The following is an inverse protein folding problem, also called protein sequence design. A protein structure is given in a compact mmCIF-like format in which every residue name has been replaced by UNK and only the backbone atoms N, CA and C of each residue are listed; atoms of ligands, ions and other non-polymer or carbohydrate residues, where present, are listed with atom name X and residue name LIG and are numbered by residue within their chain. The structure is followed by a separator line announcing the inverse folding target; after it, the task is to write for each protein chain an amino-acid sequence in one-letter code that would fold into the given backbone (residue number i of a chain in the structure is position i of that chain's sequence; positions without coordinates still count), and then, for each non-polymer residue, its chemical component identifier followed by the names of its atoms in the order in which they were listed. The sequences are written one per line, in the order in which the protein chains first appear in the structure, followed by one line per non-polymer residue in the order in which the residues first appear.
data_IF_308349931276
#
_entry.id   IF_308349931276
#
_cell.length_a   1.000
_cell.length_b   1.000
_cell.length_c   1.000
_cell.angle_alpha   90.00
_cell.angle_beta   90.00
_cell.angle_gamma   90.00
#
_symmetry.space_group_name_H-M   'P 1'
#
loop_
_entity.id
_entity.type
_entity.pdbx_description
1 polymer ?
#
# COMPACT_ATOMS: atom_id res chain seq x y z
N UNK A 1 -8.38 32.79 -6.59
CA UNK A 1 -8.28 32.30 -6.78
C UNK A 1 -8.49 31.30 -6.39
N UNK A 2 -9.07 30.52 -6.21
CA UNK A 2 -9.24 29.31 -5.45
C UNK A 2 -8.34 28.46 -5.06
N UNK A 3 -7.19 29.42 -5.43
CA UNK A 3 -6.17 28.68 -4.69
C UNK A 3 -5.69 28.75 -3.24
N UNK A 4 -6.30 29.69 -2.48
CA UNK A 4 -5.96 29.04 -1.17
C UNK A 4 -6.37 27.94 -0.38
N UNK A 5 -7.55 28.26 -0.68
CA UNK A 5 -7.83 26.43 -0.60
C UNK A 5 -7.36 25.25 -1.26
N UNK A 6 -7.46 25.21 -2.47
CA UNK A 6 -6.29 24.13 -2.68
C UNK A 6 -5.74 24.18 -2.25
N UNK A 7 -4.41 25.13 -1.98
CA UNK A 7 -3.33 25.47 -0.79
C UNK A 7 -3.70 24.46 0.54
N UNK A 8 -4.80 24.99 1.09
CA UNK A 8 -4.89 24.18 2.51
C UNK A 8 -5.00 22.78 2.30
N UNK A 9 -5.35 22.16 0.72
CA UNK A 9 -6.44 20.98 1.03
C UNK A 9 -5.09 19.87 0.85
N UNK A 10 -3.89 20.97 0.05
CA UNK A 10 -2.84 19.98 -0.69
C UNK A 10 -1.53 19.81 0.61
N UNK A 11 -2.29 20.63 1.68
CA UNK A 11 -1.32 20.46 2.86
C UNK A 11 -1.75 19.06 4.07
N UNK A 12 -2.85 18.46 3.74
CA UNK A 12 -3.52 17.91 4.37
C UNK A 12 -2.63 16.42 4.51
N UNK A 13 -2.06 15.82 5.60
CA UNK A 13 -1.98 14.48 5.52
C UNK A 13 -2.71 13.35 5.19
N UNK A 14 -2.06 12.23 4.53
CA UNK A 14 -3.20 11.24 4.32
C UNK A 14 -2.35 10.26 4.60
N UNK A 15 -2.64 8.81 4.83
CA UNK A 15 -2.25 7.80 5.01
C UNK A 15 -2.09 6.76 3.92
N UNK A 16 -0.81 6.24 3.75
CA UNK A 16 -0.26 5.70 2.79
C UNK A 16 0.30 4.51 3.24
N UNK A 17 -0.95 3.22 2.73
CA UNK A 17 -0.35 1.49 3.09
C UNK A 17 0.24 1.02 2.08
N UNK A 18 0.90 0.25 2.31
CA UNK A 18 1.59 -0.51 1.23
C UNK A 18 0.96 -2.22 1.54
N UNK A 19 0.19 -2.79 0.22
CA UNK A 19 -0.42 -4.46 0.80
C UNK A 19 1.00 -4.99 -0.26
N UNK A 20 1.96 -6.21 1.04
CA UNK A 20 2.26 -6.88 0.12
C UNK A 20 2.26 -7.97 -0.33
N UNK A 21 0.62 -8.23 -0.05
CA UNK A 21 0.46 -9.19 -0.30
C UNK A 21 -0.99 -9.80 0.43
N UNK A 22 -1.86 -11.02 -0.13
CA UNK A 22 -3.34 -11.16 0.88
C UNK A 22 -3.04 -12.92 0.61
N UNK A 23 -3.49 -13.16 1.80
CA UNK A 23 -4.04 -15.19 2.30
C UNK A 23 -5.07 -15.15 2.47
N UNK A 24 -5.99 -16.18 2.16
CA UNK A 24 -6.88 -16.31 2.93
C UNK A 24 -6.71 -17.84 3.92
N UNK A 25 -7.32 -17.27 4.98
CA UNK A 25 -7.37 -18.79 5.85
C UNK A 25 -8.83 -19.04 6.57
N UNK A 26 -9.11 -20.15 7.11
CA UNK A 26 -10.20 -20.38 8.18
C UNK A 26 -9.74 -19.86 9.34
N UNK A 27 -11.04 -19.47 10.18
CA UNK A 27 -11.27 -18.59 11.58
C UNK A 27 -10.33 -19.40 12.15
N UNK A 28 -10.70 -20.75 12.67
CA UNK A 28 -9.76 -21.80 13.03
C UNK A 28 -8.54 -21.61 12.99
N UNK A 29 -7.80 -21.53 11.90
CA UNK A 29 -6.28 -21.69 11.45
C UNK A 29 -5.61 -20.11 12.00
N UNK A 30 -7.03 -19.26 11.80
CA UNK A 30 -6.22 -17.45 12.74
C UNK A 30 -5.70 -17.67 13.72
N UNK A 31 -6.59 -18.86 14.51
CA UNK A 31 -6.88 -18.54 15.98
C UNK A 31 -5.48 -19.62 16.54
N UNK A 32 -5.22 -20.46 15.69
CA UNK A 32 -3.99 -20.98 15.98
C UNK A 32 -2.70 -20.63 15.95
N UNK A 33 -2.84 -19.12 15.50
CA UNK A 33 -1.12 -18.44 14.80
C UNK A 33 -0.51 -18.46 16.13
N UNK A 34 0.93 -18.66 16.13
CA UNK A 34 1.64 -18.59 17.28
C UNK A 34 2.82 -18.10 16.78
N UNK A 35 3.58 -17.48 17.39
CA UNK A 35 5.33 -16.64 17.28
C UNK A 35 6.18 -18.15 16.14
N UNK A 36 6.31 -17.89 15.36
CA UNK A 36 7.29 -18.89 14.21
C UNK A 36 6.42 -18.92 13.15
N UNK A 37 4.99 -19.14 13.32
CA UNK A 37 4.10 -19.67 11.89
C UNK A 37 4.64 -19.11 10.55
N UNK A 38 4.88 -19.41 9.73
CA UNK A 38 5.08 -18.73 8.46
C UNK A 38 3.25 -18.48 7.58
N UNK A 39 2.63 -17.97 7.00
CA UNK A 39 2.14 -17.17 6.75
C UNK A 39 2.85 -17.23 4.62
N UNK A 40 2.19 -17.48 4.02
CA UNK A 40 2.27 -17.14 2.54
C UNK A 40 1.36 -16.62 1.58
N UNK A 41 2.18 -15.34 1.16
CA UNK A 41 1.04 -15.09 0.31
C UNK A 41 0.66 -15.04 -0.89
N UNK A 42 -0.05 -14.37 -1.68
CA UNK A 42 -0.33 -14.58 -3.16
C UNK A 42 0.22 -13.86 -4.19
N UNK A 43 1.61 -13.23 -3.84
CA UNK A 43 2.43 -12.58 -4.12
C UNK A 43 3.92 -13.50 -4.06
N UNK A 44 4.16 -13.65 -5.48
CA UNK A 44 5.74 -13.90 -5.52
C UNK A 44 6.89 -12.62 -5.39
N UNK A 45 8.01 -13.13 -4.87
CA UNK A 45 8.65 -12.15 -4.32
C UNK A 45 8.96 -11.38 -5.32
N UNK A 46 9.55 -11.59 -6.85
CA UNK A 46 9.46 -10.53 -7.65
C UNK A 46 8.56 -9.01 -7.98
N UNK A 47 7.45 -9.62 -7.58
CA UNK A 47 5.77 -8.98 -8.01
C UNK A 47 6.05 -7.56 -7.79
N UNK A 48 5.31 -6.56 -8.17
CA UNK A 48 4.97 -5.37 -8.14
C UNK A 48 4.33 -5.37 -6.34
N UNK A 49 4.20 -4.75 -5.57
CA UNK A 49 3.45 -4.95 -4.32
C UNK A 49 2.26 -3.29 -4.74
N UNK A 50 1.27 -3.37 -3.94
CA UNK A 50 0.04 -2.32 -3.92
C UNK A 50 0.22 -1.11 -3.58
N UNK A 51 -0.25 -0.09 -3.57
CA UNK A 51 -0.34 1.02 -2.83
C UNK A 51 -1.55 1.64 -2.43
N UNK A 52 -1.97 2.15 -1.23
CA UNK A 52 -2.84 2.13 -0.86
C UNK A 52 -3.12 3.94 -0.34
N UNK A 53 -4.17 4.57 -0.40
CA UNK A 53 -4.28 5.62 0.18
C UNK A 53 -5.39 6.31 0.71
N UNK A 54 -6.23 5.80 1.84
CA UNK A 54 -7.55 5.67 2.52
C UNK A 54 -8.39 4.53 1.92
N UNK A 55 -7.24 3.65 1.84
CA UNK A 55 -8.26 2.31 1.64
C UNK A 55 -8.19 2.13 -0.21
N UNK A 56 -7.60 3.35 -0.70
CA UNK A 56 -7.90 3.39 -2.59
C UNK A 56 -6.85 2.84 -2.72
N UNK A 57 -6.49 1.82 -3.83
CA UNK A 57 -5.49 1.62 -4.36
C UNK A 57 -5.02 3.07 -5.46
N UNK A 58 -3.70 3.39 -5.36
CA UNK A 58 -3.08 4.43 -6.42
C UNK A 58 -2.05 3.90 -7.30
N UNK A 59 -1.55 3.11 -7.06
CA UNK A 59 -0.35 2.62 -8.13
C UNK A 59 -0.10 1.16 -7.26
N UNK A 60 1.26 1.18 -7.86
CA UNK A 60 2.22 -0.33 -7.12
C UNK A 60 3.49 0.20 -7.73
N UNK A 61 4.43 -0.39 -7.09
CA UNK A 61 5.62 -0.56 -6.98
C UNK A 61 6.96 -1.46 -6.25
N UNK A 62 8.11 -1.22 -6.17
CA UNK A 62 8.92 -2.23 -5.78
C UNK A 62 9.39 -2.13 -4.40
N UNK A 63 9.88 -3.39 -3.71
CA UNK A 63 10.10 -2.96 -2.16
C UNK A 63 11.37 -2.99 -2.60
N UNK A 64 12.29 -2.00 -2.23
CA UNK A 64 13.47 -1.75 -2.12
C UNK A 64 13.54 -1.37 -0.58
N UNK A 65 15.35 -1.28 -0.10
CA UNK A 65 15.88 -1.06 0.92
C UNK A 65 16.24 0.56 1.03
N UNK A 66 16.18 1.07 2.00
CA UNK A 66 16.78 2.58 1.89
C UNK A 66 17.63 2.67 3.45
N UNK A 67 18.71 2.77 3.47
CA UNK A 67 19.33 2.42 4.84
C UNK A 67 18.79 1.62 5.35
N UNK A 68 18.37 1.43 6.62
CA UNK A 68 17.76 0.12 7.22
C UNK A 68 16.31 0.36 7.38
N UNK A 69 15.58 0.79 6.36
CA UNK A 69 14.39 0.98 6.50
C UNK A 69 13.87 0.48 4.71
N UNK A 70 12.81 -0.02 4.59
CA UNK A 70 11.67 -0.98 3.69
C UNK A 70 10.95 0.29 2.70
N UNK A 71 11.39 0.88 1.82
CA UNK A 71 10.55 1.80 0.67
C UNK A 71 10.22 1.00 -0.52
N UNK A 72 9.63 1.77 -1.21
CA UNK A 72 9.01 1.59 -2.32
C UNK A 72 9.12 2.90 -3.41
N UNK A 73 9.74 2.11 -4.47
CA UNK A 73 10.29 2.66 -5.78
C UNK A 73 8.80 2.37 -6.65
N UNK A 74 8.43 3.60 -6.95
CA UNK A 74 7.20 3.67 -7.97
C UNK A 74 7.36 3.16 -9.55
N UNK A 75 6.24 1.90 -9.19
CA UNK A 75 6.48 1.60 -11.34
C UNK A 75 5.09 1.93 -11.86
N UNK A 76 4.41 2.55 -11.09
CA UNK A 76 2.71 2.28 -11.71
C UNK A 76 1.60 3.45 -10.74
N UNK A 77 1.28 4.63 -11.59
CA UNK A 77 0.75 5.34 -10.39
C UNK A 77 -0.90 5.52 -11.73
N UNK A 78 -2.14 5.37 -10.99
CA UNK A 78 -3.06 4.97 -11.65
C UNK A 78 -3.92 6.34 -11.33
N UNK A 79 -4.01 6.78 -12.51
CA UNK A 79 -4.94 8.18 -12.47
C UNK A 79 -5.79 8.32 -12.64
N UNK A 80 -6.78 8.71 -11.88
CA UNK A 80 -8.23 8.60 -11.74
C UNK A 80 -9.20 8.16 -11.21
N UNK A 81 -9.35 7.28 -11.47
CA UNK A 81 -10.46 7.15 -10.76
C UNK A 81 -10.64 8.14 -9.60
N UNK A 82 -11.78 8.89 -8.89
CA UNK A 82 -11.76 9.48 -8.14
C UNK A 82 -10.75 10.62 -7.69
N UNK A 83 -9.79 11.00 -8.51
CA UNK A 83 -9.21 12.12 -8.75
C UNK A 83 -9.37 13.11 -9.65
N UNK A 84 -9.57 13.94 -8.96
CA UNK A 84 -10.07 15.77 -9.64
C UNK A 84 -8.73 15.60 -10.06
N UNK A 85 -9.11 16.30 -11.75
CA UNK A 85 -8.31 16.24 -12.69
C UNK A 85 -7.99 17.48 -12.60
#
# INVERSE_FOLDING_TARGET
MADKNVDLVMDIMVGLSVELGRSQMKVRDVLSLTGGTVLQLDKKVDEPVDLYVNGKMIGRGEVVVVDESLGIKITEVFKQAGLPK
#
